data_IF_063310992584
#
_entry.id   IF_063310992584
#
_cell.length_a   1.000
_cell.length_b   1.000
_cell.length_c   1.000
_cell.angle_alpha   90.00
_cell.angle_beta   90.00
_cell.angle_gamma   90.00
#
_symmetry.space_group_name_H-M   'P 1'
#
loop_
_entity.id
_entity.type
_entity.pdbx_description
1 polymer ?
#
# COMPACT_ATOMS: atom_id res chain seq x y z
N UNK A 1 -12.08 26.47 0.83
CA UNK A 1 -12.46 25.29 -0.09
C UNK A 1 -12.00 23.86 1.16
N UNK A 2 -13.14 23.39 1.95
CA UNK A 2 -12.83 22.04 2.60
C UNK A 2 -14.37 21.74 2.43
N UNK A 3 -14.66 21.61 1.54
CA UNK A 3 -15.94 20.80 1.28
C UNK A 3 -15.58 19.32 1.85
N UNK A 4 -14.77 18.56 2.71
CA UNK A 4 -14.26 17.27 2.73
C UNK A 4 -15.84 16.40 2.86
N UNK A 5 -15.91 15.14 1.37
CA UNK A 5 -17.10 14.36 2.02
C UNK A 5 -16.62 13.64 3.44
N UNK A 6 -17.88 13.61 4.02
CA UNK A 6 -17.52 13.11 5.48
C UNK A 6 -16.86 11.53 5.65
N UNK A 7 -17.59 11.31 4.48
CA UNK A 7 -16.67 9.41 4.42
C UNK A 7 -15.72 9.10 4.19
N UNK A 8 -14.52 9.89 3.04
CA UNK A 8 -13.78 10.35 3.28
C UNK A 8 -13.04 10.10 4.33
N UNK A 9 -13.22 11.01 5.33
CA UNK A 9 -12.19 11.21 6.72
C UNK A 9 -12.85 9.96 7.71
N UNK A 10 -14.06 9.40 7.56
CA UNK A 10 -14.33 8.35 7.97
C UNK A 10 -13.33 7.21 7.85
N UNK A 11 -13.66 6.78 6.42
CA UNK A 11 -12.70 5.84 6.32
C UNK A 11 -11.25 5.54 6.33
N UNK A 12 -10.68 6.23 6.05
CA UNK A 12 -9.17 7.09 6.64
C UNK A 12 -8.96 6.24 7.93
N UNK A 13 -10.10 7.10 8.87
CA UNK A 13 -9.58 6.96 10.37
C UNK A 13 -10.26 5.09 10.53
N UNK A 14 -11.33 4.94 9.73
CA UNK A 14 -11.43 3.46 10.30
C UNK A 14 -10.15 2.73 9.24
N UNK A 15 -9.82 2.96 8.50
CA UNK A 15 -8.45 2.37 7.93
C UNK A 15 -7.30 2.37 8.75
N UNK A 16 -7.46 3.07 9.67
CA UNK A 16 -6.42 3.51 10.49
C UNK A 16 -6.79 2.68 11.48
N UNK A 17 -7.32 2.57 12.36
CA UNK A 17 -8.16 1.59 13.61
C UNK A 17 -7.74 0.38 12.79
N UNK A 18 -8.37 0.10 11.81
CA UNK A 18 -8.27 -1.69 11.21
C UNK A 18 -6.51 -1.95 11.21
N UNK A 19 -5.81 -0.75 10.55
CA UNK A 19 -4.22 -1.10 10.94
C UNK A 19 -3.74 -1.46 12.37
N UNK A 20 -4.34 -0.53 12.99
CA UNK A 20 -3.79 -0.83 14.78
C UNK A 20 -4.42 -2.06 15.27
N UNK A 21 -5.45 -2.77 14.56
CA UNK A 21 -6.34 -3.83 15.77
C UNK A 21 -5.60 -4.97 14.66
N UNK A 22 -6.08 -5.22 13.37
CA UNK A 22 -5.62 -6.21 12.61
C UNK A 22 -4.20 -6.59 12.05
N UNK A 23 -3.34 -5.69 12.28
CA UNK A 23 -2.14 -5.23 11.59
C UNK A 23 -2.36 -5.75 9.91
N UNK A 24 -1.47 -5.39 9.26
CA UNK A 24 -0.85 -5.92 8.00
C UNK A 24 -0.86 -7.67 8.35
N UNK A 25 -1.36 -8.56 6.88
CA UNK A 25 -1.40 -9.69 7.09
C UNK A 25 -0.02 -10.35 6.85
N UNK A 26 0.66 -11.07 7.56
CA UNK A 26 1.72 -12.05 7.53
C UNK A 26 1.74 -12.60 6.28
N UNK A 27 1.02 -13.05 5.51
CA UNK A 27 0.83 -13.92 4.34
C UNK A 27 -0.55 -13.56 3.65
N UNK A 28 -0.14 -13.30 1.60
CA UNK A 28 -0.96 -13.43 1.29
C UNK A 28 -1.38 -11.60 1.55
N UNK A 29 -0.67 -10.54 1.40
CA UNK A 29 -0.69 -9.01 1.61
C UNK A 29 -1.09 -8.88 0.14
N UNK A 30 -2.27 -7.80 -0.05
CA UNK A 30 -2.10 -7.14 -1.31
C UNK A 30 -1.54 -6.89 -2.24
N UNK A 31 -0.15 -5.92 -1.56
CA UNK A 31 1.22 -5.10 -1.76
C UNK A 31 1.58 -6.96 -2.83
N UNK A 32 1.46 -8.10 -1.94
CA UNK A 32 2.57 -9.25 -2.74
C UNK A 32 2.03 -9.49 -3.66
N UNK A 33 0.29 -9.26 -4.12
CA UNK A 33 -0.19 -9.86 -5.41
C UNK A 33 0.31 -9.11 -6.53
N UNK A 34 0.26 -7.67 -6.21
CA UNK A 34 0.14 -6.74 -7.31
C UNK A 34 1.87 -6.77 -7.28
N UNK A 35 3.20 -7.33 -6.80
CA UNK A 35 4.59 -7.59 -6.56
C UNK A 35 4.35 -8.60 -7.55
N UNK A 36 3.14 -9.62 -7.48
CA UNK A 36 3.75 -11.32 -8.41
C UNK A 36 2.89 -10.92 -10.20
N UNK A 37 2.10 -9.96 -9.88
CA UNK A 37 1.40 -9.42 -11.29
C UNK A 37 2.97 -8.65 -12.04
N UNK A 38 3.23 -7.43 -10.90
CA UNK A 38 5.03 -7.22 -11.59
C UNK A 38 5.99 -7.96 -11.93
N UNK A 39 5.97 -8.86 -11.33
CA UNK A 39 7.42 -9.87 -11.84
C UNK A 39 6.74 -10.63 -12.90
N UNK A 40 5.32 -10.99 -12.46
CA UNK A 40 5.10 -11.93 -14.04
C UNK A 40 4.77 -10.68 -15.38
N UNK A 41 4.69 -10.19 -15.44
CA UNK A 41 4.63 -8.55 -16.61
C UNK A 41 6.36 -8.25 -16.82
N UNK A 42 7.03 -8.44 -16.34
CA UNK A 42 8.57 -8.14 -16.12
C UNK A 42 8.88 -9.46 -16.69
N UNK A 43 8.63 -11.05 -16.19
CA UNK A 43 8.94 -11.87 -17.38
C UNK A 43 9.02 -11.37 -18.82
N UNK A 44 7.87 -11.52 -19.09
CA UNK A 44 7.18 -11.20 -20.46
C UNK A 44 7.74 -9.78 -21.64
N UNK A 45 7.72 -8.77 -20.39
CA UNK A 45 8.85 -7.48 -21.39
C UNK A 45 10.08 -6.96 -20.77
N UNK A 46 10.53 -7.77 -19.78
CA UNK A 46 12.01 -7.31 -19.56
C UNK A 46 13.01 -7.50 -20.92
N UNK A 47 13.36 -5.91 -20.85
CA UNK A 47 14.50 -6.10 -21.96
C UNK A 47 15.89 -4.70 -20.92
N UNK A 48 17.04 -5.07 -21.26
CA UNK A 48 18.59 -4.10 -20.74
C UNK A 48 17.85 -2.60 -21.55
N UNK A 49 16.60 -1.98 -20.73
CA UNK A 49 16.75 -0.54 -21.82
C UNK A 49 15.88 0.56 -20.35
N UNK A 50 16.42 1.54 -20.36
CA UNK A 50 15.73 2.47 -19.28
C UNK A 50 13.91 2.62 -19.77
N UNK A 51 14.15 2.39 -21.20
CA UNK A 51 12.76 2.69 -21.62
C UNK A 51 11.71 1.23 -21.50
N UNK A 52 12.25 0.42 -21.31
CA UNK A 52 11.61 -0.76 -20.98
C UNK A 52 11.52 -0.57 -19.40
N UNK A 53 12.12 -0.15 -19.04
CA UNK A 53 11.91 -0.02 -17.32
C UNK A 53 10.50 0.60 -17.42
N UNK A 54 10.86 1.86 -17.97
CA UNK A 54 9.90 3.20 -17.85
C UNK A 54 8.52 2.52 -18.50
N UNK A 55 8.39 1.54 -19.23
CA UNK A 55 7.00 0.87 -20.22
C UNK A 55 6.46 0.29 -18.44
N UNK A 56 7.19 -0.85 -18.03
CA UNK A 56 6.83 -1.83 -17.08
C UNK A 56 5.92 -0.52 -15.78
N UNK A 57 6.81 0.22 -15.43
CA UNK A 57 6.28 1.59 -14.64
C UNK A 57 4.79 1.74 -14.90
N UNK A 58 4.83 2.75 -16.15
CA UNK A 58 3.85 3.39 -16.56
C UNK A 58 2.49 2.16 -16.94
N UNK A 59 2.40 0.92 -17.07
CA UNK A 59 1.67 -0.10 -16.84
C UNK A 59 0.97 -0.08 -15.80
N UNK A 60 1.96 -0.40 -14.98
CA UNK A 60 1.72 -0.92 -13.64
C UNK A 60 0.85 0.02 -12.95
N UNK A 61 1.47 1.50 -12.66
CA UNK A 61 1.09 2.50 -12.18
C UNK A 61 0.08 2.94 -13.18
N UNK A 62 -0.32 3.06 -14.23
CA UNK A 62 -1.65 3.60 -15.15
C UNK A 62 -2.31 2.34 -14.54
N UNK A 63 -2.37 1.25 -14.74
CA UNK A 63 -3.07 0.04 -14.77
C UNK A 63 -3.85 0.21 -13.21
N UNK A 64 -3.36 0.56 -11.89
CA UNK A 64 -3.10 1.13 -10.54
C UNK A 64 -4.58 2.13 -10.38
N UNK A 65 -4.02 2.73 -11.10
CA UNK A 65 -4.59 3.63 -11.27
C UNK A 65 -5.89 4.28 -11.67
N UNK A 66 -5.83 3.52 -12.76
CA UNK A 66 -7.40 3.42 -13.80
C UNK A 66 -8.32 2.78 -13.22
N UNK A 67 -8.07 1.27 -12.62
CA UNK A 67 -8.81 0.78 -11.25
C UNK A 67 -9.16 1.57 -10.73
N UNK A 68 -8.21 1.92 -9.80
CA UNK A 68 -8.51 3.11 -8.71
C UNK A 68 -9.31 4.17 -8.94
N UNK A 69 -9.51 5.06 -10.41
CA UNK A 69 -10.27 5.82 -10.53
C UNK A 69 -11.71 4.81 -10.82
N UNK A 70 -11.70 4.04 -11.34
CA UNK A 70 -12.82 3.06 -11.69
C UNK A 70 -13.80 3.20 -10.56
N UNK A 71 -12.98 2.26 -9.74
CA UNK A 71 -13.72 2.48 -8.11
C UNK A 71 -14.36 3.55 -7.48
N UNK A 72 -13.58 4.39 -7.61
CA UNK A 72 -13.81 6.38 -7.13
C UNK A 72 -15.27 6.72 -7.61
N UNK A 73 -15.25 6.51 -9.09
CA UNK A 73 -16.15 6.57 -9.89
C UNK A 73 -17.77 6.35 -9.82
N UNK A 74 -17.55 4.47 -9.16
CA UNK A 74 -18.60 3.86 -9.33
C UNK A 74 -19.01 4.04 -7.74
N UNK A 75 -18.19 4.44 -6.73
CA UNK A 75 -18.29 4.61 -5.25
C UNK A 75 -18.82 6.30 -5.34
N UNK A 76 -20.45 6.44 -6.01
CA UNK A 76 -20.80 7.47 -5.34
C UNK A 76 -21.43 8.19 -4.62
N UNK A 77 -20.61 9.01 -3.38
CA UNK A 77 -21.24 9.36 -2.66
C UNK A 77 -21.75 8.05 -1.54
N UNK A 78 -21.26 7.99 -0.27
CA UNK A 78 -21.82 7.37 0.83
C UNK A 78 -20.92 6.21 1.71
N UNK A 79 -21.41 5.50 2.28
CA UNK A 79 -20.75 4.48 3.07
C UNK A 79 -19.62 4.04 2.57
N UNK A 80 -20.52 3.46 1.17
CA UNK A 80 -19.11 2.72 0.01
C UNK A 80 -17.95 3.20 -0.33
N UNK A 81 -17.72 4.75 -0.26
CA UNK A 81 -16.67 5.38 -0.24
C UNK A 81 -16.08 5.49 0.76
N UNK A 82 -16.87 4.95 2.12
CA UNK A 82 -16.17 5.20 3.06
C UNK A 82 -15.52 3.83 3.55
N UNK A 83 -15.92 2.76 2.85
CA UNK A 83 -14.88 1.14 3.11
C UNK A 83 -14.24 1.41 1.69
N UNK A 84 -14.31 1.68 0.81
CA UNK A 84 -13.16 1.61 -0.05
C UNK A 84 -12.01 2.35 0.15
N UNK A 85 -12.11 3.60 0.87
CA UNK A 85 -10.94 3.95 1.42
C UNK A 85 -10.62 3.70 2.53
N UNK A 86 -11.61 3.02 3.35
CA UNK A 86 -10.70 2.30 4.53
C UNK A 86 -10.08 0.99 4.20
N UNK A 87 -10.17 0.58 3.10
CA UNK A 87 -9.53 -0.58 2.32
C UNK A 87 -8.49 -0.39 2.04
N UNK A 88 -8.51 0.80 1.16
CA UNK A 88 -7.38 1.30 0.64
C UNK A 88 -6.45 2.13 1.48
N UNK A 89 -6.62 2.74 2.52
CA UNK A 89 -5.82 3.16 3.59
C UNK A 89 -5.68 1.93 4.65
N UNK A 90 -6.38 0.97 4.93
CA UNK A 90 -5.55 -0.55 5.69
C UNK A 90 -4.46 -0.82 4.73
N UNK A 91 -4.69 -1.01 3.39
CA UNK A 91 -3.58 -1.74 2.68
C UNK A 91 -2.43 -0.95 2.40
N UNK A 92 -2.44 0.43 2.34
CA UNK A 92 -1.42 1.06 1.85
C UNK A 92 -0.70 1.79 3.09
N UNK A 93 -1.17 1.85 4.19
CA UNK A 93 -0.70 2.30 5.93
C UNK A 93 0.52 1.16 6.33
N UNK A 94 0.13 0.11 6.33
CA UNK A 94 1.09 -0.86 7.21
C UNK A 94 1.76 -0.47 8.49
N UNK A 95 1.00 0.32 9.00
CA UNK A 95 1.83 1.36 10.13
C UNK A 95 2.08 0.58 11.47
N UNK A 96 1.45 -0.59 11.76
CA UNK A 96 1.40 -1.26 12.73
C UNK A 96 3.36 -2.03 12.42
N UNK A 97 3.04 -2.93 11.27
CA UNK A 97 4.80 -3.69 10.84
C UNK A 97 5.56 -2.48 10.79
N UNK A 98 5.65 -1.52 10.14
CA UNK A 98 6.67 -0.43 10.25
C UNK A 98 6.59 0.20 11.40
N UNK A 99 6.31 0.37 12.39
CA UNK A 99 6.41 0.84 13.71
C UNK A 99 7.21 -0.87 14.66
N UNK A 100 6.80 -1.77 14.21
CA UNK A 100 7.57 -2.47 15.12
C UNK A 100 8.45 -3.10 14.43
N UNK A 101 9.01 -2.72 13.20
CA UNK A 101 9.74 -2.94 12.69
C UNK A 101 11.25 -1.52 13.17
N UNK A 102 10.73 -0.79 12.82
CA UNK A 102 11.11 0.89 13.51
C UNK A 102 11.72 0.35 15.10
N UNK A 103 11.11 0.21 15.62
CA UNK A 103 11.26 0.13 17.60
C UNK A 103 12.23 -1.39 17.16
N UNK A 104 11.94 -2.43 16.84
CA UNK A 104 13.44 -3.48 17.07
C UNK A 104 14.74 -2.80 16.24
N UNK A 105 14.63 -2.19 15.36
CA UNK A 105 15.84 -1.51 14.74
C UNK A 105 16.43 -0.66 15.46
N UNK A 106 15.83 0.03 16.03
CA UNK A 106 16.25 1.08 17.22
C UNK A 106 17.01 0.44 18.30
N UNK A 107 15.97 -1.17 18.83
CA UNK A 107 16.83 -1.73 20.29
C UNK A 107 18.19 -1.80 20.21
N UNK A 108 18.42 -2.19 18.36
CA UNK A 108 19.24 -3.30 18.28
C UNK A 108 20.45 -2.31 17.36
N UNK A 109 20.07 -0.87 17.47
CA UNK A 109 21.09 0.10 17.52
C UNK A 109 21.56 1.10 18.88
N UNK A 110 20.62 0.67 19.81
CA UNK A 110 20.63 1.13 21.23
C UNK A 110 21.79 -0.24 21.87
N UNK A 111 21.72 -1.16 21.20
CA UNK A 111 22.45 -2.24 21.80
C UNK A 111 24.30 -2.22 21.32
N UNK A 112 24.07 -1.36 20.49
CA UNK A 112 25.12 -1.31 19.96
C UNK A 112 25.67 -2.16 18.33
N UNK A 113 24.60 -2.84 18.21
CA UNK A 113 24.41 -4.32 16.92
C UNK A 113 24.12 -3.57 15.84
N UNK A 114 24.97 -2.71 15.22
CA UNK A 114 24.81 -2.70 14.09
C UNK A 114 25.10 -3.54 12.93
N UNK A 115 25.47 -4.63 12.89
CA UNK A 115 25.11 -5.90 11.88
C UNK A 115 23.46 -7.07 12.12
N UNK A 116 22.93 -7.02 13.47
CA UNK A 116 22.03 -7.33 13.44
C UNK A 116 21.04 -5.84 12.91
N UNK A 117 21.00 -4.81 13.12
CA UNK A 117 20.49 -3.68 12.58
C UNK A 117 20.38 -3.98 10.64
N UNK A 118 21.55 -4.47 10.04
CA UNK A 118 21.46 -4.42 8.45
C UNK A 118 21.13 -5.57 8.17
N UNK A 119 20.76 -6.84 8.41
CA UNK A 119 20.09 -8.13 7.83
C UNK A 119 18.78 -8.34 8.19
#
# INVERSE_FOLDING_TARGET
MVARRPWRGAGILVGQLADAVVADPARAHPVAGFGWCAAALERLTYRDGRAAGALQVAVLVGALAGAGAGVERSARRGPVLAAVTAAATWVALGGTTLARTGTRLADLLDAGDVEGARA
#
